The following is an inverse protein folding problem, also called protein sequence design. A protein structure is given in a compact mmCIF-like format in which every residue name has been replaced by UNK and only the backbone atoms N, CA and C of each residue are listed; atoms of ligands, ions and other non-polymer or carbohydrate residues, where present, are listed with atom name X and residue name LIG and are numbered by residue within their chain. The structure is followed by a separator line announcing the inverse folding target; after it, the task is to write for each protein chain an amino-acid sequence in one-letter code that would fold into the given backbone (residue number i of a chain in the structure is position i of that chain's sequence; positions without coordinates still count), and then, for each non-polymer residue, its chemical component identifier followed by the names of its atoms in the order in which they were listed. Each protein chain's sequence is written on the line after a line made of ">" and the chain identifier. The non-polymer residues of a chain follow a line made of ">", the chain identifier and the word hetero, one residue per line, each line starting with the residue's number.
data_IF_822441441376
#
_entry.id   IF_822441441376
#
_cell.length_a   1.000
_cell.length_b   1.000
_cell.length_c   1.000
_cell.angle_alpha   90.00
_cell.angle_beta   90.00
_cell.angle_gamma   90.00
#
_symmetry.space_group_name_H-M   'P 1'
#
loop_
_entity.id
_entity.type
_entity.pdbx_description
1 polymer ?
#
# COMPACT_ATOMS: atom_id res chain seq x y z
N UNK A 1 18.18 -2.49 7.07
CA UNK A 1 18.15 -0.90 6.06
C UNK A 1 16.99 0.05 6.76
N UNK A 2 17.14 1.02 7.83
CA UNK A 2 15.93 1.27 8.37
C UNK A 2 15.29 2.42 6.92
N UNK A 3 14.47 2.75 6.93
CA UNK A 3 13.85 3.73 5.99
C UNK A 3 13.43 4.80 6.52
N UNK A 4 12.86 6.69 5.98
CA UNK A 4 12.18 6.93 6.90
C UNK A 4 10.48 6.82 6.21
N UNK A 5 9.76 7.61 6.64
CA UNK A 5 8.08 7.77 5.63
C UNK A 5 8.11 8.08 4.56
N UNK A 6 9.21 9.27 4.75
CA UNK A 6 8.91 10.07 2.97
C UNK A 6 10.13 9.34 2.32
N UNK A 7 11.20 8.88 2.74
CA UNK A 7 12.17 8.03 1.51
C UNK A 7 10.93 6.46 0.85
N UNK A 8 10.23 6.17 1.94
CA UNK A 8 9.70 4.80 1.45
C UNK A 8 8.43 5.69 0.59
N UNK A 9 8.34 5.95 0.33
CA UNK A 9 6.88 6.94 0.03
C UNK A 9 7.33 7.55 -1.57
N UNK A 10 8.28 8.21 -1.52
CA UNK A 10 9.19 8.88 -2.37
C UNK A 10 9.25 7.35 -3.39
N UNK A 11 9.61 6.14 -2.83
CA UNK A 11 10.49 5.24 -3.79
C UNK A 11 9.40 4.68 -4.12
N UNK A 12 8.09 4.18 -3.26
CA UNK A 12 6.85 3.61 -3.78
C UNK A 12 5.96 5.09 -5.38
N UNK A 13 6.52 6.47 -5.10
CA UNK A 13 6.09 7.12 -5.92
C UNK A 13 5.94 6.36 -7.44
N UNK A 14 4.73 6.62 -8.08
CA UNK A 14 3.86 6.44 -9.73
C UNK A 14 3.87 4.77 -9.46
N UNK A 15 4.70 3.96 -8.76
CA UNK A 15 4.26 2.22 -8.46
C UNK A 15 2.82 2.25 -8.30
N UNK A 16 1.56 1.16 -9.46
CA UNK A 16 0.83 0.64 -9.13
C UNK A 16 1.05 -0.90 -8.14
N UNK A 17 0.18 -0.24 -6.73
CA UNK A 17 1.02 -1.31 -6.13
C UNK A 17 -0.54 -2.67 -5.77
N UNK A 18 -0.46 -4.05 -5.67
CA UNK A 18 -1.14 -4.85 -5.93
C UNK A 18 -2.54 -4.37 -4.07
N UNK A 19 -3.25 -4.95 -4.44
CA UNK A 19 -4.13 -4.31 -2.90
C UNK A 19 -3.71 -6.21 -1.94
N UNK A 20 -3.34 -5.54 -0.69
CA UNK A 20 -3.62 -6.08 0.70
C UNK A 20 -1.90 -6.39 0.61
N UNK A 21 -0.99 -5.65 -0.35
CA UNK A 21 0.46 -5.66 0.04
C UNK A 21 0.90 -4.75 0.54
N UNK A 22 0.57 -3.36 0.35
CA UNK A 22 0.95 -2.20 1.31
C UNK A 22 0.10 -1.67 1.99
N UNK A 23 0.22 -1.85 3.06
CA UNK A 23 -1.00 -1.09 4.72
C UNK A 23 -0.18 0.37 4.78
N UNK A 24 -0.46 1.65 4.94
CA UNK A 24 -0.61 2.43 5.57
C UNK A 24 -1.09 2.76 6.49
N UNK A 25 -0.54 2.77 7.78
CA UNK A 25 -1.17 2.80 9.53
C UNK A 25 -0.78 4.22 9.52
N UNK A 26 -1.75 4.70 10.09
CA UNK A 26 -2.13 6.08 10.84
C UNK A 26 -1.75 6.11 12.48
N UNK A 27 -0.97 6.89 12.99
CA UNK A 27 -1.11 7.15 14.26
C UNK A 27 -2.75 7.79 15.18
N UNK A 28 -3.45 7.83 14.23
CA UNK A 28 -5.08 7.34 14.55
C UNK A 28 -5.41 5.73 15.13
N UNK A 29 -4.87 5.29 14.68
CA UNK A 29 -4.98 3.68 14.35
C UNK A 29 -5.62 2.87 13.54
N UNK A 30 -6.35 4.11 12.33
CA UNK A 30 -6.66 3.57 10.93
C UNK A 30 -5.58 3.04 10.18
N UNK A 31 -6.04 2.03 9.52
CA UNK A 31 -4.96 1.86 8.24
C UNK A 31 -5.45 1.82 6.79
N UNK A 32 -4.88 1.73 5.89
CA UNK A 32 -5.34 1.80 4.64
C UNK A 32 -4.53 1.13 3.68
N UNK A 33 -4.71 -0.13 2.57
CA UNK A 33 -4.04 -0.75 1.86
C UNK A 33 -3.78 0.37 0.34
N UNK A 34 -2.36 0.69 0.19
CA UNK A 34 -1.73 1.76 -0.73
C UNK A 34 -2.20 0.99 -2.21
N UNK A 35 -2.61 1.59 -2.78
CA UNK A 35 -2.80 1.46 -4.50
C UNK A 35 -1.53 2.66 -5.23
N UNK A 36 -1.33 3.20 -4.96
CA UNK A 36 -0.61 4.31 -5.88
C UNK A 36 -0.03 5.31 -4.61
N UNK A 37 0.79 5.40 -5.13
CA UNK A 37 1.35 7.42 -3.74
C UNK A 37 2.00 8.03 -5.29
N UNK A 38 1.39 9.17 -5.05
CA UNK A 38 1.78 10.43 -5.87
C UNK A 38 2.82 11.07 -5.25
N UNK A 39 2.83 12.26 -5.92
CA UNK A 39 4.29 13.23 -5.47
C UNK A 39 4.36 13.63 -4.00
N UNK A 40 4.82 13.57 -3.53
CA UNK A 40 4.96 14.07 -1.63
C UNK A 40 5.35 16.07 -2.30
N UNK A 41 4.28 16.28 -1.53
CA UNK A 41 4.55 17.94 -1.62
C UNK A 41 5.62 18.15 -0.19
N UNK A 42 6.64 18.91 -0.71
CA UNK A 42 7.38 18.70 0.52
C UNK A 42 7.22 20.26 1.32
N UNK A 43 6.70 21.45 0.65
CA UNK A 43 6.70 22.28 1.16
C UNK A 43 5.63 22.26 2.60
N UNK A 44 4.55 21.03 2.57
CA UNK A 44 3.62 21.19 3.53
C UNK A 44 3.90 19.36 4.17
N UNK A 45 4.38 18.58 3.59
CA UNK A 45 4.46 17.27 4.12
C UNK A 45 3.26 16.53 3.65
N UNK A 46 2.34 17.02 2.72
CA UNK A 46 1.28 16.26 2.17
C UNK A 46 1.56 15.30 1.20
N UNK A 47 1.23 14.23 1.33
CA UNK A 47 1.02 13.26 -0.13
C UNK A 47 -0.29 12.60 -0.40
N UNK A 48 -0.81 13.05 -1.21
CA UNK A 48 -2.01 12.20 -2.03
C UNK A 48 -1.48 10.80 -1.98
N UNK A 49 -2.23 9.85 -1.78
CA UNK A 49 -2.52 8.43 -1.77
C UNK A 49 -3.64 7.92 -2.17
N UNK A 50 -3.64 6.74 -3.25
CA UNK A 50 -4.68 6.06 -3.84
C UNK A 50 -4.90 5.06 -3.34
N UNK A 51 -5.95 4.63 -2.21
CA UNK A 51 -5.98 3.49 -1.21
C UNK A 51 -6.94 2.49 -2.13
N UNK A 52 -7.26 1.12 -1.81
CA UNK A 52 -7.74 0.04 -2.10
C UNK A 52 -8.98 0.07 -1.06
N UNK A 53 -10.30 0.02 -1.78
CA UNK A 53 -11.33 0.08 -0.97
C UNK A 53 -11.76 -1.31 -0.70
N UNK A 54 -11.36 -1.91 0.51
CA UNK A 54 -12.07 -3.63 0.84
C UNK A 54 -13.32 -3.54 1.37
N UNK A 55 -14.46 -2.06 1.87
CA UNK A 55 -15.33 -1.93 2.67
C UNK A 55 -16.61 -2.88 2.45
N UNK A 56 -16.39 -2.88 1.02
CA UNK A 56 -17.46 -3.79 0.21
C UNK A 56 -17.49 -5.22 -0.32
N UNK A 57 -16.27 -6.13 0.11
CA UNK A 57 -15.24 -7.09 0.44
C UNK A 57 -16.38 -7.80 1.34
N UNK A 58 -16.64 -9.33 0.98
CA UNK A 58 -16.62 -10.42 2.21
C UNK A 58 -15.72 -11.40 2.00
N UNK A 59 -15.41 -12.36 3.22
CA UNK A 59 -14.50 -13.11 3.23
C UNK A 59 -14.00 -14.13 1.82
N UNK A 60 -15.24 -13.93 1.10
CA UNK A 60 -15.14 -15.09 -0.03
C UNK A 60 -14.64 -14.25 -1.48
N UNK A 61 -15.44 -13.25 -1.17
CA UNK A 61 -15.15 -12.07 -1.72
C UNK A 61 -13.01 -11.94 -2.07
N UNK A 62 -12.21 -12.11 -0.98
CA UNK A 62 -10.93 -11.56 -0.57
C UNK A 62 -10.30 -12.87 -0.85
N UNK A 63 -10.65 -13.88 -0.39
CA UNK A 63 -10.52 -14.84 -1.02
C UNK A 63 -10.00 -15.11 -3.06
N UNK A 64 -11.23 -14.70 -3.37
CA UNK A 64 -11.42 -14.92 -5.24
C UNK A 64 -9.93 -13.26 -5.11
N UNK A 65 -10.05 -12.04 -4.55
CA UNK A 65 -8.92 -11.21 -4.73
C UNK A 65 -7.57 -11.85 -4.78
N UNK A 66 -7.36 -12.73 -3.74
CA UNK A 66 -6.15 -13.17 -3.51
C UNK A 66 -5.57 -14.39 -4.24
N UNK A 67 -6.50 -15.01 -4.91
CA UNK A 67 -6.64 -16.10 -5.70
C UNK A 67 -6.02 -15.72 -7.25
N UNK A 68 -6.29 -14.20 -7.59
CA UNK A 68 -6.26 -13.37 -8.76
C UNK A 68 -5.20 -13.05 -8.96
N UNK A 69 -4.98 -12.27 -7.49
CA UNK A 69 -3.70 -11.82 -7.59
C UNK A 69 -2.31 -12.73 -7.84
N UNK A 70 -2.83 -14.06 -7.21
CA UNK A 70 -1.90 -15.60 -7.44
C UNK A 70 -2.27 -15.61 -8.94
N UNK A 71 -2.56 -14.92 -9.92
CA UNK A 71 -2.66 -15.26 -11.99
C UNK A 71 -2.00 -14.18 -11.98
N UNK A 72 -1.91 -13.06 -11.77
CA UNK A 72 -1.22 -11.52 -11.76
C UNK A 72 0.24 -11.92 -12.12
N UNK A 73 0.66 -11.51 -13.67
CA UNK A 73 1.81 -11.63 -14.36
C UNK A 73 2.77 -10.46 -14.56
N UNK A 74 1.95 -9.32 -14.43
CA UNK A 74 2.35 -7.87 -14.49
C UNK A 74 1.52 -6.93 -14.11
N UNK A 75 2.26 -5.92 -13.77
CA UNK A 75 2.00 -5.02 -12.61
C UNK A 75 0.65 -3.94 -13.32
N UNK A 76 1.13 -4.12 -14.72
CA UNK A 76 0.09 -3.33 -15.41
C UNK A 76 -1.79 -4.18 -15.83
N UNK A 77 -1.98 -5.22 -15.56
CA UNK A 77 -2.92 -5.65 -15.01
C UNK A 77 -3.82 -5.55 -13.97
N UNK A 78 -2.84 -4.74 -12.54
CA UNK A 78 -3.33 -3.94 -11.46
C UNK A 78 -4.08 -2.81 -11.97
N UNK A 79 -4.20 -1.98 -12.65
CA UNK A 79 -4.49 -0.84 -13.02
C UNK A 79 -5.94 -0.96 -13.43
N UNK A 80 -6.23 -2.74 -13.71
CA UNK A 80 -7.55 -2.46 -14.20
C UNK A 80 -8.61 -2.96 -13.16
N UNK A 81 -9.31 -2.58 -12.38
CA UNK A 81 -9.83 -2.53 -10.83
C UNK A 81 -10.74 -4.03 -11.29
N UNK A 82 -11.69 -3.49 -11.45
CA UNK A 82 -12.82 -4.81 -12.68
C UNK A 82 -12.40 -5.73 -12.87
N UNK A 83 -10.95 -5.96 -13.31
CA UNK A 83 -10.34 -7.50 -13.29
C UNK A 83 -10.18 -7.95 -12.35
N UNK A 84 -9.81 -7.36 -11.24
CA UNK A 84 -9.59 -8.11 -9.78
C UNK A 84 -10.63 -8.31 -9.22
N UNK A 85 -11.50 -7.86 -9.09
CA UNK A 85 -13.00 -8.40 -8.37
C UNK A 85 -14.05 -6.95 -8.98
N UNK A 86 -15.28 -7.44 -9.21
CA UNK A 86 -16.38 -6.33 -9.58
C UNK A 86 -16.73 -5.15 -7.95
N UNK A 87 -16.28 -6.24 -6.99
CA UNK A 87 -16.98 -5.10 -5.79
C UNK A 87 -15.45 -4.24 -5.34
N UNK A 88 -14.30 -4.27 -5.91
CA UNK A 88 -13.49 -3.81 -5.07
C UNK A 88 -13.47 -2.40 -5.97
N UNK A 89 -12.92 -1.39 -4.95
CA UNK A 89 -12.86 -0.24 -5.20
C UNK A 89 -11.59 0.63 -5.07
N UNK A 90 -11.47 1.90 -5.26
CA UNK A 90 -10.50 2.66 -5.29
C UNK A 90 -11.11 4.13 -4.02
N UNK A 91 -10.09 4.80 -3.19
CA UNK A 91 -10.45 6.13 -3.06
C UNK A 91 -8.61 6.96 -3.45
N UNK A 92 -9.20 8.20 -2.80
CA UNK A 92 -7.93 9.11 -2.95
C UNK A 92 -7.86 9.64 -1.28
N UNK A 93 -6.64 9.37 -0.86
CA UNK A 93 -6.53 9.93 0.60
C UNK A 93 -5.26 10.88 0.56
N UNK A 94 -5.53 12.31 1.53
CA UNK A 94 -4.30 13.36 1.49
C UNK A 94 -4.17 13.65 2.84
N UNK A 95 -2.66 12.28 3.24
CA UNK A 95 -1.58 12.13 4.46
C UNK A 95 -1.09 12.96 4.51
N UNK A 96 -1.23 13.56 6.02
CA UNK A 96 0.40 13.93 6.19
C UNK A 96 1.33 13.12 6.38
N UNK A 97 2.46 13.29 6.01
CA UNK A 97 3.92 12.51 7.04
C UNK A 97 3.99 12.46 8.39
N UNK A 98 3.80 13.34 8.96
CA UNK A 98 3.15 12.92 10.43
C UNK A 98 2.50 12.48 10.78
N UNK A 99 1.67 12.33 10.23
CA UNK A 99 0.28 11.45 10.87
C UNK A 99 0.36 9.45 10.19
N UNK A 100 1.67 9.39 9.60
CA UNK A 100 1.58 7.84 9.33
C UNK A 100 2.48 7.62 10.49
N UNK A 101 2.15 6.50 11.28
CA UNK A 101 2.69 5.48 12.26
C UNK A 101 3.70 4.81 11.64
N UNK A 102 3.22 4.40 10.78
CA UNK A 102 3.74 2.80 9.88
C UNK A 102 3.42 2.75 8.52
N UNK A 103 4.28 1.74 8.13
CA UNK A 103 4.31 1.66 6.58
C UNK A 103 4.89 -0.29 6.80
N UNK A 104 3.60 -0.83 6.35
CA UNK A 104 3.74 -1.99 6.42
C UNK A 104 3.88 -3.27 5.64
N UNK A 105 4.80 -3.53 5.06
CA UNK A 105 4.62 -4.66 3.86
C UNK A 105 4.44 -6.01 4.22
N UNK A 106 2.66 -6.54 3.41
CA UNK A 106 2.78 -7.66 3.47
C UNK A 106 3.22 -8.21 1.92
N UNK A 107 3.49 -9.77 2.27
CA UNK A 107 4.00 -10.35 1.33
C UNK A 107 3.32 -10.42 -0.06
N UNK A 108 4.14 -9.97 -1.16
CA UNK A 108 3.37 -10.44 -2.27
C UNK A 108 4.47 -10.78 -3.45
N UNK A 109 4.47 -11.91 -3.85
CA UNK A 109 5.17 -12.75 -4.88
C UNK A 109 5.99 -11.56 -5.67
N UNK A 110 5.16 -10.56 -6.42
CA UNK A 110 5.96 -9.74 -7.51
C UNK A 110 6.65 -8.28 -6.79
N UNK A 111 6.97 -8.66 -5.01
CA UNK A 111 7.79 -7.40 -4.39
C UNK A 111 9.31 -8.21 -4.69
N UNK A 112 10.78 -7.56 -4.76
CA UNK A 112 11.54 -8.27 -4.67
C UNK A 112 12.07 -8.88 -3.47
N UNK A 113 12.85 -10.32 -3.17
CA UNK A 113 13.07 -10.63 -1.96
C UNK A 113 13.98 -9.78 -1.53
N UNK A 114 13.06 -9.42 -0.10
CA UNK A 114 13.96 -9.14 0.74
C UNK A 114 14.82 -10.41 1.43
N UNK A 115 15.84 -10.71 1.59
CA UNK A 115 16.67 -11.52 2.47
C UNK A 115 16.68 -11.83 3.48
N UNK A 116 15.87 -11.20 4.50
CA UNK A 116 15.63 -11.16 5.98
C UNK A 116 14.19 -10.71 6.23
N UNK A 117 13.10 -12.15 6.63
CA UNK A 117 11.81 -11.59 6.87
C UNK A 117 11.69 -10.74 8.61
N UNK A 118 12.90 -10.57 9.31
CA UNK A 118 12.38 -9.53 10.30
C UNK A 118 12.43 -8.45 9.78
N UNK A 119 12.90 -8.23 8.54
CA UNK A 119 12.90 -6.79 8.20
C UNK A 119 11.69 -6.71 7.08
N UNK A 120 10.59 -6.97 7.09
CA UNK A 120 9.29 -7.22 6.49
C UNK A 120 8.66 -5.92 6.95
N UNK A 121 8.72 -5.80 8.59
CA UNK A 121 7.95 -4.52 9.04
C UNK A 121 8.67 -3.56 8.61
N UNK A 122 8.96 -2.62 8.14
CA UNK A 122 9.51 -1.43 8.20
C UNK A 122 8.24 -0.66 9.39
N UNK A 123 8.81 -0.86 10.51
CA UNK A 123 8.56 -0.11 11.53
C UNK A 123 9.48 0.85 11.48
N UNK A 124 8.90 2.09 10.79
CA UNK A 124 9.60 3.49 10.58
C UNK A 124 9.33 4.32 12.41
N UNK A 125 10.23 3.46 13.16
CA UNK A 125 10.32 4.56 14.17
C UNK A 125 10.03 6.34 13.94
N UNK A 126 9.81 6.78 15.01
CA UNK A 126 9.55 8.05 14.97
C UNK A 126 10.77 8.46 15.21
N UNK A 127 11.65 9.14 15.12
CA UNK A 127 12.47 9.69 15.87
C UNK A 127 12.09 10.94 16.57
N UNK A 128 12.16 10.79 17.60
CA UNK A 128 11.62 11.42 18.46
C UNK A 128 12.54 13.15 18.73
#
# INVERSE_FOLDING_TARGET
>A
MTFTVLEYLKRATGQTIPPMVLELVLRSGRSFYVKTVFPVNEATGLVPVCVWDLRALDQADHETVLRRLSTVTSRHELENVERLHPKLDHGTLWVLISEVEAIMEWHDRFWPPVEDPEHRQVRIGVQS
#
